data_IF_309177067619
#
_entry.id   IF_309177067619
#
_cell.length_a   1.000
_cell.length_b   1.000
_cell.length_c   1.000
_cell.angle_alpha   90.00
_cell.angle_beta   90.00
_cell.angle_gamma   90.00
#
_symmetry.space_group_name_H-M   'P 1'
#
loop_
_entity.id
_entity.type
_entity.pdbx_description
1 polymer ?
#
# COMPACT_ATOMS: atom_id res chain seq x y z
N UNK A 1 23.20 35.01 5.80
CA UNK A 1 22.16 35.30 5.16
C UNK A 1 21.61 33.29 4.91
N UNK A 2 22.15 32.25 6.33
CA UNK A 2 22.57 31.28 6.12
C UNK A 2 21.91 30.64 7.40
N UNK A 3 20.82 30.77 7.75
CA UNK A 3 20.99 29.83 9.07
C UNK A 3 18.76 29.41 9.17
N UNK A 4 18.23 29.82 8.02
CA UNK A 4 17.11 29.77 7.89
C UNK A 4 17.02 28.12 7.28
N UNK A 5 17.71 27.75 6.36
CA UNK A 5 17.72 26.24 5.95
C UNK A 5 18.13 25.52 7.27
N UNK A 6 18.49 25.58 7.94
CA UNK A 6 18.99 24.10 8.74
C UNK A 6 17.88 24.10 9.93
N UNK A 7 17.28 25.25 10.39
CA UNK A 7 16.04 24.67 11.38
C UNK A 7 14.96 23.97 10.93
N UNK A 8 14.67 23.82 9.39
CA UNK A 8 14.20 22.83 8.77
C UNK A 8 14.63 21.56 8.03
N UNK A 9 15.56 21.55 8.43
CA UNK A 9 16.30 20.17 7.74
C UNK A 9 15.78 18.87 8.19
N UNK A 10 15.80 18.83 9.51
CA UNK A 10 15.28 18.03 10.45
C UNK A 10 13.74 17.67 10.46
N UNK A 11 12.75 18.44 9.92
CA UNK A 11 11.43 18.55 9.31
C UNK A 11 10.94 18.35 8.47
N UNK A 12 12.23 17.90 7.35
CA UNK A 12 11.70 17.16 6.26
C UNK A 12 12.67 15.64 6.06
N UNK A 13 13.40 15.48 7.08
CA UNK A 13 14.20 14.43 7.25
C UNK A 13 12.82 13.13 7.36
N UNK A 14 12.11 13.14 8.36
CA UNK A 14 11.05 12.68 9.10
C UNK A 14 9.92 11.71 7.64
N UNK A 15 9.87 12.61 7.09
CA UNK A 15 8.57 12.37 5.98
C UNK A 15 9.40 11.74 4.79
N UNK A 16 10.51 11.86 4.75
CA UNK A 16 11.48 11.15 3.58
C UNK A 16 11.73 10.08 3.94
N UNK A 17 11.75 9.97 5.03
CA UNK A 17 12.30 8.34 5.75
C UNK A 17 11.28 7.77 5.67
N UNK A 18 9.68 8.17 5.86
CA UNK A 18 8.54 7.49 5.94
C UNK A 18 8.07 6.75 4.59
N UNK A 19 8.55 8.08 3.58
CA UNK A 19 8.05 7.96 2.23
C UNK A 19 8.92 6.48 1.77
N UNK A 20 10.34 6.78 2.21
CA UNK A 20 11.34 5.17 2.15
C UNK A 20 10.68 4.14 2.28
N UNK A 21 10.00 3.93 3.46
CA UNK A 21 9.41 2.70 4.04
C UNK A 21 8.33 2.40 3.61
N UNK A 22 7.69 3.04 2.70
CA UNK A 22 6.25 2.58 1.70
C UNK A 22 6.31 1.72 0.77
N UNK A 23 6.02 -0.05 1.75
CA UNK A 23 6.11 -0.51 0.75
C UNK A 23 4.64 -1.30 0.13
N UNK A 24 4.79 -1.20 -1.19
CA UNK A 24 3.24 -1.89 -2.15
C UNK A 24 2.18 -3.37 -1.13
N UNK A 25 1.42 -3.16 -0.52
CA UNK A 25 0.48 -4.04 -0.42
C UNK A 25 -0.27 -4.79 -1.43
N UNK A 26 -0.29 -5.53 -2.03
CA UNK A 26 -1.11 -5.81 -2.83
C UNK A 26 -2.61 -7.10 -2.63
N UNK A 27 -3.55 -6.81 -3.05
CA UNK A 27 -4.59 -7.95 -1.99
C UNK A 27 -4.31 -9.34 -3.11
N UNK A 28 -4.34 -9.71 -2.72
CA UNK A 28 -4.45 -11.67 -3.09
C UNK A 28 -5.71 -12.03 -3.60
N UNK A 29 -6.54 -11.43 -3.68
CA UNK A 29 -8.19 -11.06 -3.37
C UNK A 29 -8.00 -10.21 -4.57
N UNK A 30 -8.89 -10.81 -5.63
CA UNK A 30 -9.25 -10.00 -7.23
C UNK A 30 -10.94 -10.57 -7.50
N UNK A 31 -11.59 -9.56 -7.41
CA UNK A 31 -12.77 -9.20 -7.96
C UNK A 31 -12.68 -9.47 -9.67
N UNK A 32 -13.60 -10.81 -10.14
CA UNK A 32 -13.63 -10.52 -11.21
C UNK A 32 -15.11 -10.37 -11.79
N UNK A 33 -15.83 -9.86 -11.30
CA UNK A 33 -17.38 -9.50 -10.92
C UNK A 33 -18.07 -10.85 -11.35
N UNK A 34 -19.38 -10.38 -11.28
CA UNK A 34 -20.72 -11.54 -11.36
C UNK A 34 -20.87 -12.56 -9.91
N UNK A 35 -19.95 -11.91 -9.09
CA UNK A 35 -20.20 -12.55 -8.00
C UNK A 35 -18.60 -13.36 -7.25
N UNK A 36 -18.12 -13.56 -8.03
CA UNK A 36 -16.94 -14.41 -8.39
C UNK A 36 -15.54 -13.43 -7.76
N UNK A 37 -14.74 -13.91 -6.73
CA UNK A 37 -12.82 -13.84 -6.31
C UNK A 37 -12.36 -14.67 -6.72
N UNK A 38 -11.14 -14.49 -7.37
CA UNK A 38 -10.11 -14.80 -7.48
C UNK A 38 -9.12 -14.90 -6.47
N UNK A 39 -8.53 -15.67 -6.37
CA UNK A 39 -7.07 -15.78 -4.72
C UNK A 39 -5.83 -16.46 -5.33
N UNK A 40 -5.35 -15.18 -5.87
CA UNK A 40 -3.95 -15.48 -6.73
C UNK A 40 -2.46 -16.35 -5.33
N UNK A 41 -3.17 -16.48 -4.31
CA UNK A 41 -2.41 -17.47 -3.62
C UNK A 41 -2.51 -18.53 -3.47
N UNK A 42 -3.50 -19.22 -3.45
CA UNK A 42 -4.18 -20.05 -3.56
C UNK A 42 -4.77 -21.11 -4.75
N UNK A 43 -4.46 -20.00 -5.87
CA UNK A 43 -4.84 -20.61 -7.17
C UNK A 43 -6.61 -21.51 -7.21
N UNK A 44 -7.21 -20.47 -6.49
CA UNK A 44 -8.55 -21.01 -6.57
C UNK A 44 -9.69 -19.71 -6.64
N UNK A 45 -11.01 -19.92 -7.41
CA UNK A 45 -12.11 -18.93 -7.24
C UNK A 45 -13.20 -18.89 -6.62
N UNK A 46 -13.49 -18.11 -5.62
CA UNK A 46 -14.12 -18.43 -4.54
C UNK A 46 -15.62 -17.50 -5.48
N UNK A 47 -17.09 -17.93 -4.86
CA UNK A 47 -18.00 -17.36 -4.95
C UNK A 47 -18.02 -16.19 -3.13
N UNK A 48 -18.61 -15.07 -3.83
CA UNK A 48 -18.66 -13.66 -2.69
C UNK A 48 -19.83 -14.27 -1.79
N UNK A 49 -20.66 -14.54 -2.45
CA UNK A 49 -21.59 -15.37 -0.98
C UNK A 49 -21.81 -17.07 -1.34
N UNK A 50 -20.97 -17.65 -0.65
CA UNK A 50 -21.24 -18.97 -0.46
C UNK A 50 -21.90 -19.10 0.54
N UNK A 51 -23.11 -19.37 1.07
CA UNK A 51 -24.01 -19.68 2.56
C UNK A 51 -24.25 -20.82 2.28
#
# INVERSE_FOLDING_TARGET
MLKIASKYTGFLAIPVFALGLATSANSALIDRGNGMIYDSDQDLTWLQDAN
#
